data_IF_794259546680
#
_entry.id   IF_794259546680
#
_cell.length_a   1.000
_cell.length_b   1.000
_cell.length_c   1.000
_cell.angle_alpha   90.00
_cell.angle_beta   90.00
_cell.angle_gamma   90.00
#
_symmetry.space_group_name_H-M   'P 1'
#
loop_
_entity.id
_entity.type
_entity.pdbx_description
1 polymer ?
#
# COMPACT_ATOMS: atom_id res chain seq x y z
N UNK A 1 13.25 12.12 -34.25
CA UNK A 1 13.99 11.70 -33.33
C UNK A 1 13.52 10.01 -33.10
N UNK A 2 14.43 9.13 -33.64
CA UNK A 2 14.14 7.79 -34.08
C UNK A 2 13.80 7.47 -32.37
N UNK A 3 12.86 7.16 -31.94
CA UNK A 3 12.77 6.24 -30.40
C UNK A 3 13.13 4.92 -30.66
N UNK A 4 14.69 4.89 -30.67
CA UNK A 4 14.86 3.05 -30.57
C UNK A 4 14.01 2.46 -29.19
N UNK A 5 13.03 1.97 -28.98
CA UNK A 5 12.89 0.93 -27.57
C UNK A 5 13.99 0.49 -27.20
N UNK A 6 14.10 0.76 -25.62
CA UNK A 6 14.75 0.31 -24.79
C UNK A 6 14.79 -0.68 -24.22
N UNK A 7 15.63 -1.59 -23.82
CA UNK A 7 15.81 -2.67 -23.46
C UNK A 7 15.53 -3.42 -22.32
N UNK A 8 15.78 -2.32 -21.10
CA UNK A 8 16.14 -2.64 -19.82
C UNK A 8 15.86 -1.77 -19.01
N UNK A 9 14.64 -1.73 -18.04
CA UNK A 9 14.11 -0.11 -17.05
C UNK A 9 15.02 -0.87 -15.48
N UNK A 10 15.36 -0.09 -14.85
CA UNK A 10 15.98 -0.39 -13.20
C UNK A 10 15.00 0.55 -12.10
N UNK A 11 14.82 0.13 -11.04
CA UNK A 11 14.51 1.18 -10.02
C UNK A 11 15.93 1.58 -9.27
N UNK A 12 16.04 2.60 -9.40
CA UNK A 12 17.62 3.69 -9.33
C UNK A 12 17.80 4.13 -7.84
N UNK A 13 16.25 4.17 -7.69
CA UNK A 13 15.92 4.62 -6.08
C UNK A 13 15.20 4.77 -5.33
N UNK A 14 14.53 4.54 -4.04
CA UNK A 14 13.71 4.28 -3.26
C UNK A 14 13.81 5.11 -1.97
N UNK A 15 12.31 5.86 -1.37
CA UNK A 15 12.35 6.47 -0.08
C UNK A 15 11.27 6.14 0.51
N UNK A 16 10.75 6.10 1.63
CA UNK A 16 9.58 5.85 2.21
C UNK A 16 9.40 6.98 3.21
N UNK A 17 8.22 7.56 3.26
CA UNK A 17 7.94 8.20 4.52
C UNK A 17 6.80 8.30 5.30
N UNK A 18 6.24 8.74 6.35
CA UNK A 18 5.28 7.88 6.99
C UNK A 18 4.92 9.11 8.03
N UNK A 19 3.72 9.52 8.95
CA UNK A 19 3.67 10.24 9.93
C UNK A 19 4.16 10.44 11.31
N UNK A 20 4.66 11.11 11.65
CA UNK A 20 5.12 11.29 13.09
C UNK A 20 4.32 10.49 14.15
N UNK A 21 3.05 10.52 13.88
CA UNK A 21 2.65 10.06 15.02
C UNK A 21 1.76 8.75 14.74
N UNK A 22 2.33 7.78 16.03
CA UNK A 22 2.03 6.45 16.19
C UNK A 22 0.86 6.17 16.84
N UNK A 23 0.23 5.08 16.79
CA UNK A 23 -0.68 4.49 17.25
C UNK A 23 -0.90 2.74 17.75
N UNK A 24 -0.71 3.10 19.21
CA UNK A 24 -0.26 1.35 19.63
C UNK A 24 -1.29 0.84 19.74
N UNK A 25 -1.53 0.02 20.26
CA UNK A 25 -2.86 -1.30 20.18
C UNK A 25 -3.26 -0.82 21.48
N UNK A 26 -2.21 -0.47 22.41
CA UNK A 26 -2.72 -0.46 23.78
C UNK A 26 -3.96 0.68 23.87
N UNK A 27 -3.58 1.64 23.39
CA UNK A 27 -4.27 2.98 23.51
C UNK A 27 -5.14 3.20 22.54
N UNK A 28 -5.15 2.23 21.37
CA UNK A 28 -6.52 2.04 20.57
C UNK A 28 -7.73 1.32 21.27
N UNK A 29 -7.49 0.46 22.11
CA UNK A 29 -7.78 -0.49 22.58
C UNK A 29 -8.92 -0.08 23.61
N UNK A 30 -8.36 1.13 24.24
CA UNK A 30 -8.65 1.80 25.45
C UNK A 30 -9.60 2.89 24.98
N UNK A 31 -9.63 3.31 23.58
CA UNK A 31 -10.83 4.24 22.91
C UNK A 31 -11.84 3.30 22.14
N UNK A 32 -11.31 2.09 21.65
CA UNK A 32 -12.38 1.43 21.44
C UNK A 32 -12.98 0.48 21.69
N UNK A 33 -12.67 0.61 23.22
CA UNK A 33 -13.63 -0.08 24.24
C UNK A 33 -14.71 0.56 25.13
N UNK A 34 -13.99 2.00 25.46
CA UNK A 34 -14.56 3.08 25.51
C UNK A 34 -15.79 3.23 24.56
N UNK A 35 -15.95 3.19 23.05
CA UNK A 35 -17.15 3.31 22.18
C UNK A 35 -17.70 1.95 22.43
N UNK A 36 -17.18 1.15 22.74
CA UNK A 36 -18.37 -0.19 22.29
C UNK A 36 -19.09 0.05 23.71
N UNK A 37 -18.36 0.35 24.94
CA UNK A 37 -19.24 0.58 26.57
C UNK A 37 -20.57 1.08 26.06
N UNK A 38 -20.00 2.65 25.30
CA UNK A 38 -21.04 3.87 25.09
C UNK A 38 -22.10 3.47 24.27
N UNK A 39 -22.11 2.51 23.04
CA UNK A 39 -22.78 2.00 22.26
C UNK A 39 -23.77 0.86 22.56
N UNK A 40 -23.47 0.39 23.56
CA UNK A 40 -23.99 -1.38 24.00
C UNK A 40 -24.53 -0.47 25.26
N UNK A 41 -24.51 0.51 26.19
CA UNK A 41 -25.28 1.23 27.13
C UNK A 41 -26.35 2.20 26.18
N UNK A 42 -26.42 2.70 25.32
CA UNK A 42 -27.37 3.35 24.11
C UNK A 42 -28.31 1.98 23.52
N UNK A 43 -27.74 0.77 23.81
CA UNK A 43 -28.52 0.26 22.63
C UNK A 43 -29.21 -1.07 24.29
N UNK A 44 -28.87 -0.51 25.37
CA UNK A 44 -29.40 -2.08 26.71
C UNK A 44 -30.98 -2.44 26.33
N UNK A 45 -31.82 -1.40 26.17
CA UNK A 45 -33.06 -2.14 26.01
C UNK A 45 -33.13 -2.91 24.50
N UNK A 46 -32.57 -2.97 23.37
CA UNK A 46 -32.71 -3.85 22.74
C UNK A 46 -31.79 -4.94 22.21
N UNK A 47 -31.00 -4.82 23.13
CA UNK A 47 -30.04 -5.82 23.31
C UNK A 47 -30.88 -7.11 24.43
N UNK A 48 -31.21 -6.35 25.76
CA UNK A 48 -31.92 -7.29 26.21
C UNK A 48 -32.80 -8.05 25.75
N UNK A 49 -34.07 -7.29 24.86
CA UNK A 49 -34.92 -7.62 24.41
C UNK A 49 -34.41 -8.62 23.04
N UNK A 50 -33.18 -9.04 22.77
CA UNK A 50 -32.73 -10.12 22.19
C UNK A 50 -32.51 -9.54 20.78
N UNK A 51 -33.08 -8.01 20.65
CA UNK A 51 -33.12 -7.61 19.14
C UNK A 51 -31.45 -6.93 18.05
N UNK A 52 -31.31 -6.71 19.33
CA UNK A 52 -29.69 -6.18 18.89
C UNK A 52 -28.28 -6.99 19.42
N UNK A 53 -27.79 -7.01 18.93
CA UNK A 53 -26.60 -8.04 19.60
C UNK A 53 -25.07 -6.88 20.19
N UNK A 54 -24.82 -7.06 21.30
CA UNK A 54 -23.18 -5.91 22.46
C UNK A 54 -22.45 -6.69 20.88
N UNK A 55 -22.10 -5.07 20.74
CA UNK A 55 -20.76 -4.66 20.24
C UNK A 55 -19.53 -5.61 21.53
N UNK A 56 -18.65 -6.13 20.54
CA UNK A 56 -17.40 -6.78 21.27
C UNK A 56 -16.27 -5.90 21.98
N UNK A 57 -15.50 -5.89 22.72
CA UNK A 57 -14.30 -5.24 23.03
C UNK A 57 -13.24 -5.91 22.42
N UNK A 58 -12.14 -5.25 21.76
CA UNK A 58 -10.71 -5.76 21.41
C UNK A 58 -9.70 -5.39 22.81
N UNK A 59 -8.48 -6.20 22.33
CA UNK A 59 -7.35 -6.45 23.17
C UNK A 59 -5.74 -6.41 22.30
N UNK A 60 -4.91 -5.87 22.92
CA UNK A 60 -3.54 -6.05 21.60
C UNK A 60 -3.10 -7.88 21.47
N UNK A 61 -3.41 -8.25 22.49
CA UNK A 61 -3.49 -9.34 21.82
C UNK A 61 -4.23 -10.27 21.07
N UNK A 62 -5.67 -9.53 20.86
CA UNK A 62 -6.41 -10.16 19.60
C UNK A 62 -5.77 -9.68 18.27
N UNK A 63 -5.78 -8.46 18.34
CA UNK A 63 -4.94 -7.73 17.08
C UNK A 63 -4.05 -8.62 16.40
N UNK A 64 -2.66 -8.73 17.52
CA UNK A 64 -2.05 -9.20 17.36
C UNK A 64 -1.77 -10.45 16.72
N UNK A 65 -2.61 -11.34 17.27
CA UNK A 65 -2.69 -12.66 16.97
C UNK A 65 -3.84 -12.58 15.37
N UNK A 66 -4.39 -11.69 15.22
CA UNK A 66 -5.21 -11.33 13.97
C UNK A 66 -4.54 -11.16 12.87
N UNK A 67 -3.46 -10.36 12.77
CA UNK A 67 -2.83 -9.94 11.86
C UNK A 67 -1.58 -9.27 12.16
N UNK A 68 -0.61 -9.73 13.38
CA UNK A 68 0.53 -9.74 13.23
C UNK A 68 0.71 -7.94 13.75
N UNK A 69 0.13 -7.04 14.10
CA UNK A 69 -0.07 -6.27 13.64
C UNK A 69 0.22 -5.12 15.07
N UNK A 70 1.62 -4.66 15.58
CA UNK A 70 1.90 -4.12 17.04
C UNK A 70 1.50 -2.43 17.14
N UNK A 71 1.86 -1.80 16.00
CA UNK A 71 1.81 -0.21 16.32
C UNK A 71 1.33 0.11 14.50
N UNK A 72 0.86 1.16 13.91
CA UNK A 72 1.23 1.47 12.60
C UNK A 72 1.36 3.16 12.99
N UNK A 73 1.49 3.85 12.09
CA UNK A 73 1.77 5.33 11.91
C UNK A 73 0.19 5.87 11.42
N UNK A 74 0.13 7.08 11.86
CA UNK A 74 -1.62 7.58 11.56
C UNK A 74 -0.75 9.42 11.34
N UNK A 75 -1.92 9.84 10.06
CA UNK A 75 -1.62 10.83 10.00
C UNK A 75 -2.37 11.84 11.16
N UNK A 76 -3.24 11.52 11.87
CA UNK A 76 -3.84 11.65 13.48
C UNK A 76 -4.79 10.60 14.15
N UNK A 77 -3.73 10.91 15.48
CA UNK A 77 -4.39 9.83 16.22
C UNK A 77 -5.19 10.38 17.40
N UNK A 78 -5.85 12.07 17.71
CA UNK A 78 -6.54 12.26 18.58
C UNK A 78 -7.31 12.27 17.95
N UNK A 79 -8.10 12.38 17.11
CA UNK A 79 -9.42 11.79 16.63
C UNK A 79 -10.07 10.57 16.65
N UNK A 80 -9.03 10.06 15.78
CA UNK A 80 -9.09 8.19 16.40
C UNK A 80 -9.21 7.92 17.54
N UNK A 81 -8.03 8.27 18.67
CA UNK A 81 -8.46 8.19 20.05
C UNK A 81 -9.39 8.65 20.68
N UNK A 82 -10.61 9.55 20.21
CA UNK A 82 -11.55 10.13 20.69
C UNK A 82 -13.02 8.74 20.40
N UNK A 83 -13.46 8.82 21.42
CA UNK A 83 -14.38 7.40 21.80
C UNK A 83 -15.98 8.23 21.11
N UNK A 84 -15.98 9.67 20.98
CA UNK A 84 -17.13 9.48 19.88
C UNK A 84 -16.84 10.38 18.52
N UNK A 85 -16.03 10.38 18.29
CA UNK A 85 -15.97 10.55 16.88
C UNK A 85 -14.80 9.06 16.10
N UNK A 86 -14.12 8.44 16.32
CA UNK A 86 -13.49 7.40 15.50
C UNK A 86 -13.04 7.58 14.44
N UNK A 87 -12.59 8.50 14.37
CA UNK A 87 -11.64 9.15 13.05
C UNK A 87 -11.02 9.83 12.92
N UNK A 88 -9.65 9.91 12.06
CA UNK A 88 -9.43 11.12 12.41
C UNK A 88 -9.41 12.69 11.96
N UNK A 89 -8.94 13.50 12.73
CA UNK A 89 -8.90 14.30 12.61
C UNK A 89 -7.97 15.28 11.39
N UNK A 90 -8.67 15.40 10.08
CA UNK A 90 -8.05 15.93 8.79
C UNK A 90 -8.50 17.28 8.47
N UNK A 91 -8.61 18.39 9.00
CA UNK A 91 -9.37 19.51 8.35
C UNK A 91 -8.70 19.80 6.96
N UNK A 92 -9.97 20.69 6.03
CA UNK A 92 -9.87 20.80 4.83
C UNK A 92 -8.64 21.89 4.84
N UNK A 93 -7.38 22.06 4.18
CA UNK A 93 -6.78 22.82 3.76
C UNK A 93 -7.17 23.77 2.29
N UNK A 94 -6.37 25.24 2.54
CA UNK A 94 -6.76 26.05 1.70
C UNK A 94 -6.24 25.91 0.38
N UNK A 95 -6.98 25.92 -1.03
CA UNK A 95 -6.39 25.66 -2.45
C UNK A 95 -5.30 26.09 -2.46
N UNK A 96 -4.35 26.87 -2.18
CA UNK A 96 -3.01 27.80 -2.42
C UNK A 96 -1.85 26.31 -1.43
N UNK A 97 -2.43 25.82 -0.90
CA UNK A 97 -1.74 24.80 0.14
C UNK A 97 -1.46 23.21 -0.77
N UNK A 98 -0.55 22.98 -0.22
CA UNK A 98 -0.21 21.17 -0.70
C UNK A 98 -1.18 20.49 -0.11
N UNK A 99 -1.72 19.24 -0.70
CA UNK A 99 -2.71 18.43 -0.18
C UNK A 99 -2.42 17.56 0.93
N UNK A 100 -2.85 17.14 1.57
CA UNK A 100 -2.14 16.38 2.56
C UNK A 100 -1.52 14.81 1.78
N UNK A 101 -1.74 13.81 0.17
CA UNK A 101 -1.62 13.37 0.23
C UNK A 101 -0.45 13.47 -0.58
N UNK A 102 -0.45 14.88 -1.00
CA UNK A 102 0.74 15.30 -2.04
C UNK A 102 1.92 15.51 -1.24
N UNK A 103 1.72 16.16 0.29
CA UNK A 103 2.81 16.43 0.98
C UNK A 103 3.28 14.66 1.53
N UNK A 104 2.65 13.97 1.66
CA UNK A 104 3.64 12.14 2.27
C UNK A 104 3.88 11.80 0.86
N UNK A 105 3.61 12.54 -0.57
CA UNK A 105 4.22 12.00 -1.55
C UNK A 105 5.35 12.33 -1.83
N UNK A 106 5.61 14.03 -1.49
CA UNK A 106 6.69 14.58 -1.69
C UNK A 106 7.54 14.05 -0.65
N UNK A 107 7.43 14.07 0.24
CA UNK A 107 8.54 13.22 1.45
C UNK A 107 8.95 12.15 1.07
N UNK A 108 8.36 11.47 0.58
CA UNK A 108 8.84 10.14 -0.18
C UNK A 108 9.74 10.15 -1.17
N UNK A 109 9.29 11.23 -2.30
CA UNK A 109 9.96 11.21 -3.53
C UNK A 109 11.43 11.84 -3.02
N UNK A 110 11.62 12.91 -2.65
CA UNK A 110 12.42 13.51 -1.92
C UNK A 110 13.85 12.47 -1.62
N UNK A 111 13.81 11.26 -0.36
CA UNK A 111 14.24 10.49 -0.23
C UNK A 111 14.79 9.52 -1.42
N UNK A 112 13.89 9.14 -2.17
CA UNK A 112 13.93 8.42 -3.72
C UNK A 112 14.91 9.22 -4.81
N UNK A 113 15.18 10.67 -4.48
CA UNK A 113 15.78 11.44 -5.71
C UNK A 113 17.14 11.69 -4.98
N UNK A 114 16.99 11.29 -3.78
CA UNK A 114 18.41 11.45 -2.89
C UNK A 114 19.32 10.36 -3.39
N UNK A 115 18.54 9.19 -3.09
CA UNK A 115 19.08 7.67 -3.28
C UNK A 115 19.17 7.43 -4.86
N UNK A 116 18.76 7.93 -5.45
CA UNK A 116 18.63 8.27 -7.39
C UNK A 116 20.21 9.04 -7.40
N UNK A 117 20.89 9.54 -6.90
CA UNK A 117 21.35 10.70 -7.15
C UNK A 117 20.63 11.82 -8.15
N UNK A 118 19.38 12.09 -8.01
CA UNK A 118 18.91 13.08 -8.88
C UNK A 118 18.10 14.10 -8.20
N UNK A 119 17.86 15.34 -9.25
CA UNK A 119 16.55 16.20 -8.67
C UNK A 119 15.45 16.67 -9.27
N UNK A 120 14.71 17.05 -9.11
CA UNK A 120 13.36 17.10 -9.14
C UNK A 120 12.71 17.12 -10.70
N UNK A 121 13.88 18.53 -11.09
CA UNK A 121 13.73 19.01 -12.38
C UNK A 121 14.55 18.06 -13.61
N UNK A 122 14.71 16.62 -13.31
CA UNK A 122 15.23 15.96 -14.00
C UNK A 122 14.45 15.12 -14.07
N UNK A 123 13.03 14.80 -13.65
CA UNK A 123 11.52 13.81 -13.72
C UNK A 123 10.97 14.50 -14.52
N UNK A 124 10.50 13.32 -15.65
CA UNK A 124 9.83 13.52 -16.33
C UNK A 124 8.64 13.20 -16.84
N UNK A 125 8.19 12.50 -15.84
CA UNK A 125 6.91 11.26 -15.81
C UNK A 125 6.80 11.31 -13.77
N UNK A 126 5.59 11.48 -13.45
CA UNK A 126 5.13 11.14 -12.33
C UNK A 126 4.36 9.87 -12.16
N UNK A 127 3.92 8.74 -11.86
CA UNK A 127 2.73 7.79 -12.07
C UNK A 127 2.39 7.96 -10.06
N UNK A 128 1.26 8.40 -9.73
CA UNK A 128 1.09 8.76 -8.63
C UNK A 128 0.20 6.96 -8.68
N UNK A 129 0.45 5.91 -7.98
CA UNK A 129 -0.68 4.70 -7.72
C UNK A 129 -0.88 4.38 -6.51
N UNK A 130 -2.06 5.23 -5.67
CA UNK A 130 -2.44 5.37 -4.13
C UNK A 130 -4.07 3.93 -4.39
N UNK A 131 -4.39 3.20 -3.23
CA UNK A 131 -5.51 2.47 -3.01
C UNK A 131 -6.54 3.84 -3.43
N UNK A 132 -6.42 4.94 -2.46
CA UNK A 132 -7.83 5.92 -2.68
C UNK A 132 -6.47 7.14 -2.99
N UNK A 133 -7.71 7.93 -4.03
CA UNK A 133 -6.71 9.40 -3.78
C UNK A 133 -7.69 10.30 -3.14
N UNK A 134 -7.16 11.30 -2.61
CA UNK A 134 -7.80 12.59 -1.84
C UNK A 134 -8.69 13.67 -3.20
N UNK A 135 -8.51 13.40 -3.79
CA UNK A 135 -9.64 14.15 -4.70
C UNK A 135 -9.07 13.58 -6.69
N UNK A 136 -10.41 13.74 -7.60
CA UNK A 136 -10.00 13.18 -8.42
C UNK A 136 -9.53 13.94 -9.58
N UNK A 137 -9.63 15.40 -9.64
CA UNK A 137 -8.65 16.22 -10.37
C UNK A 137 -8.51 17.81 -9.70
N UNK A 138 -7.69 18.31 -10.12
CA UNK A 138 -6.95 17.88 -10.93
C UNK A 138 -6.12 16.62 -10.10
N UNK A 139 -5.17 15.87 -11.23
CA UNK A 139 -4.82 15.14 -10.53
C UNK A 139 -3.52 14.72 -9.41
N UNK A 140 -3.73 14.12 -8.23
CA UNK A 140 -2.66 14.32 -7.14
C UNK A 140 -0.85 14.21 -7.97
N UNK A 141 -0.72 13.41 -9.14
CA UNK A 141 0.45 13.32 -9.56
C UNK A 141 0.56 14.79 -10.28
N UNK A 142 -0.18 15.43 -11.00
CA UNK A 142 -0.27 16.84 -11.48
C UNK A 142 0.24 18.11 -10.33
N UNK A 143 -0.44 17.63 -8.79
CA UNK A 143 0.11 18.43 -7.59
C UNK A 143 1.48 18.19 -6.91
N UNK A 144 2.16 17.04 -7.28
CA UNK A 144 3.15 16.23 -7.14
C UNK A 144 4.57 16.64 -7.72
N UNK A 145 3.80 16.42 -9.36
CA UNK A 145 4.99 17.43 -10.28
C UNK A 145 5.37 18.79 -9.80
N UNK A 146 3.90 19.28 -9.63
CA UNK A 146 4.79 20.42 -9.68
C UNK A 146 5.21 20.91 -8.39
N UNK A 147 5.03 20.42 -7.12
CA UNK A 147 5.48 20.29 -5.82
C UNK A 147 7.22 19.92 -5.93
N UNK A 148 7.60 18.88 -6.72
CA UNK A 148 8.92 18.78 -6.83
C UNK A 148 10.14 19.33 -7.69
N UNK A 149 9.15 20.14 -8.79
CA UNK A 149 9.71 21.04 -10.34
C UNK A 149 9.87 19.98 -10.67
N UNK A 150 9.33 18.97 -10.96
CA UNK A 150 9.51 17.93 -12.13
C UNK A 150 8.71 18.74 -13.63
N UNK A 151 9.33 18.22 -14.82
CA UNK A 151 8.57 18.64 -16.01
C UNK A 151 8.34 17.17 -16.94
N UNK A 152 7.35 17.64 -17.54
CA UNK A 152 6.53 16.74 -18.48
C UNK A 152 5.34 16.20 -18.26
N UNK A 153 4.91 15.24 -17.71
CA UNK A 153 3.61 14.70 -17.46
C UNK A 153 3.33 14.09 -16.20
N UNK A 154 2.24 14.15 -15.70
CA UNK A 154 1.71 12.97 -14.47
C UNK A 154 0.40 12.82 -14.50
N UNK A 155 0.31 11.25 -13.96
CA UNK A 155 -1.20 11.09 -14.05
C UNK A 155 -1.52 9.68 -13.06
N UNK A 156 -2.90 9.48 -12.04
CA UNK A 156 -3.21 8.87 -11.14
C UNK A 156 -3.60 7.85 -12.05
N UNK A 157 -3.25 6.54 -10.73
CA UNK A 157 -3.76 5.26 -11.22
C UNK A 157 -4.30 4.45 -9.74
N UNK A 158 -5.83 3.68 -9.55
CA UNK A 158 -6.46 3.50 -8.53
C UNK A 158 -6.69 1.86 -8.98
N UNK A 159 -6.06 0.82 -8.15
CA UNK A 159 -5.87 -1.10 -8.59
C UNK A 159 -5.89 -1.37 -7.31
N UNK A 160 -6.74 -0.84 -6.16
CA UNK A 160 -6.40 -1.26 -5.09
C UNK A 160 -5.15 -1.31 -4.11
N UNK A 161 -4.75 -2.53 -3.60
CA UNK A 161 -3.25 -2.88 -2.81
C UNK A 161 -1.90 -2.74 -4.25
N UNK A 162 -2.64 -2.95 -5.34
CA UNK A 162 -2.17 -3.55 -6.06
C UNK A 162 -1.49 -2.08 -7.05
N UNK A 163 -1.89 -0.72 -6.08
CA UNK A 163 -1.44 0.48 -7.09
C UNK A 163 -0.30 0.66 -7.23
N UNK A 164 0.46 0.79 -6.15
CA UNK A 164 2.05 1.26 -6.17
C UNK A 164 2.46 -0.03 -7.29
N UNK A 165 2.87 -0.96 -7.44
CA UNK A 165 3.04 -2.12 -8.30
C UNK A 165 2.64 -1.90 -9.85
N UNK A 166 1.81 -1.48 -9.83
CA UNK A 166 1.08 -0.74 -11.12
C UNK A 166 1.66 0.74 -11.75
N UNK A 167 2.12 1.25 -10.99
CA UNK A 167 2.69 2.32 -10.92
C UNK A 167 3.69 1.88 -11.28
N UNK A 168 4.63 1.14 -10.76
CA UNK A 168 5.99 0.95 -11.03
C UNK A 168 6.31 0.69 -12.58
N UNK A 169 4.94 -0.58 -12.50
CA UNK A 169 4.77 -1.36 -14.17
C UNK A 169 4.66 0.24 -15.26
N UNK A 170 3.98 0.95 -15.19
CA UNK A 170 3.65 1.91 -16.26
C UNK A 170 4.49 2.92 -16.51
N UNK A 171 5.33 3.19 -15.26
CA UNK A 171 6.63 4.10 -15.30
C UNK A 171 7.51 3.25 -16.26
N UNK A 172 7.61 2.14 -15.84
CA UNK A 172 9.27 1.39 -16.55
C UNK A 172 8.65 1.07 -17.89
N UNK A 173 7.04 1.23 -18.27
CA UNK A 173 6.48 1.19 -19.54
C UNK A 173 7.16 2.05 -20.19
N UNK A 174 6.80 3.80 -19.83
CA UNK A 174 6.49 4.60 -20.41
C UNK A 174 8.21 4.81 -20.82
N UNK A 175 9.15 4.38 -19.57
CA UNK A 175 10.86 4.23 -19.88
C UNK A 175 11.26 3.29 -21.15
N UNK A 176 10.43 2.25 -21.24
CA UNK A 176 11.18 1.07 -22.39
C UNK A 176 10.96 1.91 -23.49
N UNK A 177 8.96 2.79 -24.10
CA UNK A 177 8.93 3.19 -24.70
C UNK A 177 9.65 4.32 -25.18
N UNK A 178 10.27 4.94 -24.48
CA UNK A 178 10.77 6.22 -24.60
C UNK A 178 10.63 7.52 -24.39
N UNK A 179 9.16 7.79 -23.85
CA UNK A 179 8.16 8.49 -23.37
C UNK A 179 8.53 9.11 -22.10
N UNK A 180 9.52 8.69 -21.25
CA UNK A 180 10.28 9.18 -19.93
C UNK A 180 11.80 8.53 -20.34
N UNK A 181 12.47 9.19 -19.41
CA UNK A 181 14.03 9.14 -18.81
C UNK A 181 13.88 9.11 -17.50
N UNK A 182 13.20 9.63 -16.70
CA UNK A 182 13.32 9.39 -15.55
C UNK A 182 11.78 9.78 -14.76
N UNK A 183 11.34 8.02 -14.24
CA UNK A 183 10.30 8.45 -13.98
C UNK A 183 10.00 8.18 -12.46
N UNK A 184 9.05 8.80 -11.82
CA UNK A 184 8.45 8.55 -10.48
C UNK A 184 7.31 7.67 -10.04
N UNK A 185 7.50 6.30 -9.84
CA UNK A 185 6.51 5.22 -9.19
C UNK A 185 6.20 5.91 -7.88
N UNK A 186 5.27 6.89 -6.99
CA UNK A 186 4.64 7.09 -5.94
C UNK A 186 3.68 6.76 -5.53
N UNK A 187 3.17 6.19 -4.33
CA UNK A 187 1.90 5.81 -3.52
C UNK A 187 2.12 6.11 -2.34
N UNK A 188 1.05 7.67 -2.17
CA UNK A 188 0.86 7.98 -0.97
C UNK A 188 -0.28 7.52 -0.44
N UNK A 189 -0.29 6.35 0.31
CA UNK A 189 -1.84 5.71 1.05
C UNK A 189 -1.94 6.27 1.99
N UNK A 190 -3.12 7.05 2.20
CA UNK A 190 -3.85 7.81 3.05
C UNK A 190 -4.79 7.07 4.11
N UNK A 191 -4.80 5.79 4.37
CA UNK A 191 -5.61 4.75 4.67
C UNK A 191 -6.68 4.97 5.96
N UNK A 192 -5.97 5.46 6.90
CA UNK A 192 -6.76 6.10 8.18
C UNK A 192 -7.79 6.36 7.97
N UNK A 193 -8.08 7.48 7.05
CA UNK A 193 -9.00 8.30 6.41
C UNK A 193 -10.35 7.73 6.09
N UNK A 194 -9.84 6.44 5.47
CA UNK A 194 -11.14 5.65 5.10
C UNK A 194 -11.32 4.33 5.64
N UNK A 195 -10.67 3.96 6.94
CA UNK A 195 -10.92 3.05 7.82
C UNK A 195 -11.84 3.19 8.36
N UNK A 196 -13.36 1.83 9.07
CA UNK A 196 -13.72 1.67 9.69
C UNK A 196 -13.47 1.57 11.54
N UNK A 197 -13.22 2.62 12.28
CA UNK A 197 -12.33 2.81 13.21
C UNK A 197 -13.39 2.08 14.12
N UNK A 198 -15.19 2.11 14.08
CA UNK A 198 -16.10 1.61 14.65
C UNK A 198 -16.44 -0.25 14.77
N UNK A 199 -15.29 -0.85 13.83
CA UNK A 199 -15.10 -2.34 13.39
C UNK A 199 -14.87 -2.72 14.11
N UNK A 200 -14.64 -4.08 14.81
CA UNK A 200 -13.66 -4.65 15.95
C UNK A 200 -12.84 -5.36 15.09
N UNK A 201 -13.53 -5.88 13.94
CA UNK A 201 -11.97 -6.68 12.67
C UNK A 201 -11.48 -6.15 12.02
N UNK A 202 -11.58 -4.61 11.88
CA UNK A 202 -11.66 -3.89 11.06
C UNK A 202 -10.86 -2.34 11.62
N UNK A 203 -10.87 -2.13 12.81
CA UNK A 203 -10.28 -0.62 13.41
C UNK A 203 -8.88 -0.66 13.53
N UNK A 204 -8.31 -1.61 13.60
CA UNK A 204 -6.72 -1.78 13.71
C UNK A 204 -5.86 -1.95 12.70
N UNK A 205 -6.61 -1.97 11.51
CA UNK A 205 -6.07 -2.89 9.80
C UNK A 205 -4.64 -2.07 9.27
N UNK A 206 -5.25 -0.36 9.06
CA UNK A 206 -4.57 0.21 8.31
C UNK A 206 -3.82 1.02 9.31
N UNK A 207 -2.71 1.80 8.43
CA UNK A 207 -1.51 3.09 8.99
C UNK A 207 -1.56 3.47 7.65
N UNK A 208 -0.88 4.85 7.76
CA UNK A 208 -0.54 6.18 6.52
C UNK A 208 1.07 5.83 6.41
N UNK A 209 1.34 5.83 5.00
CA UNK A 209 2.62 5.66 4.78
C UNK A 209 2.59 6.19 3.34
N UNK A 210 4.13 7.03 3.04
CA UNK A 210 4.18 6.77 1.31
C UNK A 210 5.41 6.50 0.91
N UNK A 211 5.53 5.61 -0.26
CA UNK A 211 6.93 4.85 -1.07
C UNK A 211 6.72 5.87 -2.51
N UNK A 212 8.03 6.34 -2.72
CA UNK A 212 8.39 6.42 -4.18
C UNK A 212 9.88 5.67 -4.41
N UNK A 213 9.82 5.24 -6.07
CA UNK A 213 10.55 5.07 -6.62
C UNK A 213 11.12 5.68 -8.09
N UNK A 214 12.32 5.92 -8.47
CA UNK A 214 12.65 6.22 -9.24
C UNK A 214 13.04 5.21 -10.34
N UNK A 215 12.39 5.04 -11.14
CA UNK A 215 12.31 4.11 -12.67
C UNK A 215 13.14 4.96 -13.93
N UNK A 216 14.59 4.53 -14.13
CA UNK A 216 15.16 4.93 -15.59
C UNK A 216 15.70 4.09 -16.37
N UNK A 217 15.79 3.76 -17.39
CA UNK A 217 16.71 3.41 -18.16
C UNK A 217 18.29 2.19 -17.20
N UNK A 218 17.98 0.92 -17.60
CA UNK A 218 19.57 0.43 -17.12
C UNK A 218 20.46 0.80 -17.04
N UNK A 219 20.84 1.37 -18.46
CA UNK A 219 22.48 1.97 -18.84
C UNK A 219 22.41 3.29 -17.67
N UNK A 220 21.69 4.03 -17.13
CA UNK A 220 21.45 4.81 -16.17
C UNK A 220 21.88 4.27 -14.84
N UNK A 221 21.52 3.07 -14.92
CA UNK A 221 21.45 2.62 -12.87
C UNK A 221 22.88 2.74 -12.70
N UNK A 222 23.12 3.38 -11.48
CA UNK A 222 24.05 2.68 -10.73
C UNK A 222 24.56 1.95 -9.84
N UNK A 223 25.69 1.32 -9.38
CA UNK A 223 26.25 0.34 -8.56
C UNK A 223 24.63 0.18 -7.19
N UNK A 224 24.10 -1.01 -6.95
CA UNK A 224 23.13 -1.31 -5.84
C UNK A 224 21.65 -0.92 -6.23
N UNK A 225 21.39 -0.67 -7.81
CA UNK A 225 20.15 -0.49 -8.02
C UNK A 225 19.34 -1.30 -8.70
N UNK A 226 18.52 -2.22 -8.99
CA UNK A 226 17.60 -3.42 -9.29
C UNK A 226 17.23 -3.43 -10.62
N UNK A 227 17.75 -4.09 -11.36
CA UNK A 227 17.29 -4.30 -13.06
C UNK A 227 15.50 -4.44 -12.65
N UNK A 228 14.64 -4.26 -13.22
CA UNK A 228 13.37 -4.67 -13.54
C UNK A 228 13.29 -5.85 -14.73
N UNK A 229 13.64 -7.31 -14.64
CA UNK A 229 13.42 -8.39 -15.40
C UNK A 229 12.00 -8.46 -15.95
N UNK A 230 11.19 -8.53 -14.90
CA UNK A 230 9.42 -8.86 -16.22
C UNK A 230 8.49 -8.17 -15.23
N UNK A 231 7.56 -7.83 -15.78
CA UNK A 231 6.50 -7.20 -14.76
C UNK A 231 5.16 -8.59 -15.02
N UNK A 232 4.77 -8.77 -14.04
CA UNK A 232 3.07 -9.59 -14.57
C UNK A 232 2.44 -9.08 -13.56
N UNK A 233 1.16 -8.68 -14.50
CA UNK A 233 -0.33 -8.36 -13.80
C UNK A 233 -1.52 -8.85 -14.19
N UNK A 234 -2.55 -9.76 -13.36
CA UNK A 234 -3.95 -10.23 -13.20
C UNK A 234 -5.11 -9.58 -12.66
N UNK A 235 -6.06 -9.55 -13.36
CA UNK A 235 -7.30 -8.91 -11.99
C UNK A 235 -8.29 -10.06 -12.10
N UNK A 236 -9.12 -10.57 -11.32
CA UNK A 236 -10.52 -11.30 -11.68
C UNK A 236 -11.62 -10.20 -10.36
N UNK A 237 -12.61 -10.17 -10.43
CA UNK A 237 -13.54 -9.40 -10.83
C UNK A 237 -14.07 -10.15 -8.81
N UNK A 238 -13.58 -9.62 -7.80
CA UNK A 238 -14.62 -10.02 -6.80
C UNK A 238 -15.13 -8.87 -5.32
N UNK A 239 -16.15 -9.01 -4.75
CA UNK A 239 -16.52 -7.80 -4.30
C UNK A 239 -16.07 -8.48 -2.66
N UNK A 240 -15.46 -8.94 -2.32
CA UNK A 240 -14.95 -9.22 -0.85
C UNK A 240 -14.02 -8.12 -0.09
N UNK A 241 -13.55 -7.48 -1.20
CA UNK A 241 -12.79 -5.91 -0.49
C UNK A 241 -13.27 -5.11 -1.79
N UNK A 242 -14.41 -4.26 -0.78
CA UNK A 242 -14.26 -2.98 -1.13
C UNK A 242 -14.85 -1.92 -0.75
N UNK A 243 -15.41 -0.82 -1.04
CA UNK A 243 -16.02 0.17 -0.64
C UNK A 243 -16.92 1.20 -1.74
N UNK A 244 -18.24 1.56 -1.48
CA UNK A 244 -19.16 2.26 -1.56
C UNK A 244 -18.87 3.92 -1.96
N UNK A 245 -17.81 4.23 -1.81
CA UNK A 245 -16.97 5.51 -1.53
C UNK A 245 -16.81 6.20 -2.92
N UNK A 246 -17.31 7.33 -3.25
CA UNK A 246 -17.01 8.08 -4.53
C UNK A 246 -18.19 9.06 -4.58
N UNK A 247 -18.28 10.14 -5.56
CA UNK A 247 -19.17 11.32 -6.02
C UNK A 247 -20.41 10.36 -6.06
N UNK A 248 -20.88 9.86 -6.25
CA UNK A 248 -22.02 8.85 -6.19
C UNK A 248 -22.70 8.73 -4.43
N UNK A 249 -22.24 8.86 -3.76
CA UNK A 249 -22.35 8.76 -2.44
C UNK A 249 -23.15 10.26 -2.38
N UNK A 250 -23.15 11.07 -3.21
CA UNK A 250 -23.61 12.38 -2.43
C UNK A 250 -25.43 12.62 -3.41
N UNK A 251 -25.80 11.46 -4.19
CA UNK A 251 -26.34 11.55 -5.08
C UNK A 251 -27.57 10.31 -4.58
N UNK A 252 -26.96 9.85 -3.37
CA UNK A 252 -27.99 8.89 -2.27
C UNK A 252 -28.11 9.30 -1.00
N UNK A 253 -29.10 10.37 -0.63
CA UNK A 253 -28.90 11.51 0.46
C UNK A 253 -29.61 10.48 2.08
N UNK A 254 -30.26 9.40 1.74
CA UNK A 254 -30.38 8.14 2.86
C UNK A 254 -29.45 7.62 3.18
N UNK A 255 -28.28 7.49 2.05
CA UNK A 255 -27.13 6.40 3.01
C UNK A 255 -25.71 7.55 2.28
N UNK A 256 -26.13 8.62 2.71
CA UNK A 256 -24.58 9.44 2.37
C UNK A 256 -23.50 9.39 3.65
N UNK A 257 -24.07 8.60 4.42
CA UNK A 257 -22.85 8.59 5.81
C UNK A 257 -22.91 6.85 6.22
N UNK A 258 -23.34 6.07 5.52
CA UNK A 258 -23.44 4.75 5.30
C UNK A 258 -22.49 3.67 5.59
N UNK A 259 -21.63 2.92 6.61
CA UNK A 259 -20.75 2.02 6.84
C UNK A 259 -20.26 1.54 5.54
N UNK A 260 -21.15 1.67 4.99
CA UNK A 260 -20.68 1.08 3.72
C UNK A 260 -19.91 1.77 2.44
N UNK A 261 -20.06 3.17 2.83
CA UNK A 261 -19.05 4.05 2.06
C UNK A 261 -17.20 3.76 2.59
N UNK A 262 -17.21 3.18 3.65
CA UNK A 262 -15.56 3.05 4.26
C UNK A 262 -15.41 1.51 3.92
N UNK A 263 -14.24 1.28 4.20
CA UNK A 263 -13.42 -0.38 3.81
C UNK A 263 -14.37 -1.15 4.48
N UNK A 264 -14.66 -2.39 3.57
CA UNK A 264 -15.10 -3.48 3.82
C UNK A 264 -14.83 -4.82 3.12
N UNK A 265 -14.40 -5.67 4.10
CA UNK A 265 -13.72 -7.04 3.22
C UNK A 265 -14.58 -8.30 3.98
N UNK A 266 -14.48 -9.02 3.30
CA UNK A 266 -15.22 -10.59 4.24
C UNK A 266 -13.85 -11.24 4.26
N UNK A 267 -13.10 -11.01 5.36
CA UNK A 267 -11.74 -11.22 5.87
C UNK A 267 -11.74 -12.73 5.58
N UNK A 268 -12.63 -14.00 5.83
CA UNK A 268 -12.64 -15.18 5.72
C UNK A 268 -12.55 -15.39 3.96
N UNK A 269 -13.28 -14.95 3.49
CA UNK A 269 -13.23 -15.51 2.25
C UNK A 269 -12.03 -14.99 1.51
N UNK A 270 -11.39 -14.08 1.54
CA UNK A 270 -10.43 -13.50 0.79
C UNK A 270 -9.28 -14.40 1.40
N UNK A 271 -8.87 -14.60 2.55
CA UNK A 271 -8.04 -15.27 2.80
C UNK A 271 -7.71 -16.71 1.91
N UNK A 272 -9.12 -17.03 1.89
CA UNK A 272 -9.29 -18.32 1.28
C UNK A 272 -8.90 -18.68 -0.31
N UNK A 273 -9.33 -17.38 -0.66
CA UNK A 273 -9.22 -16.99 -2.25
C UNK A 273 -7.86 -16.42 -2.99
N UNK A 274 -7.20 -15.81 -2.16
CA UNK A 274 -6.25 -15.10 -2.40
C UNK A 274 -4.92 -15.79 -2.11
N UNK A 275 -4.71 -16.54 -1.53
CA UNK A 275 -3.68 -17.24 -0.70
C UNK A 275 -3.48 -18.08 -2.01
N UNK A 276 -4.15 -19.62 -2.29
CA UNK A 276 -4.04 -20.26 -3.38
C UNK A 276 -3.45 -19.24 -4.78
N UNK A 277 -4.25 -18.50 -5.07
CA UNK A 277 -3.97 -17.28 -6.48
C UNK A 277 -2.43 -16.97 -6.43
N UNK A 278 -2.55 -15.91 -5.05
CA UNK A 278 -0.88 -15.10 -5.15
C UNK A 278 0.37 -16.64 -5.00
N UNK A 279 0.60 -17.32 -4.05
CA UNK A 279 1.00 -18.32 -3.96
C UNK A 279 1.70 -18.92 -5.55
N UNK A 280 0.71 -19.35 -6.46
CA UNK A 280 0.81 -19.91 -7.52
C UNK A 280 1.08 -18.52 -8.71
N UNK A 281 0.49 -17.50 -8.58
CA UNK A 281 0.95 -16.64 -9.51
C UNK A 281 2.45 -16.03 -8.93
N UNK A 282 3.02 -16.02 -7.55
CA UNK A 282 4.37 -15.94 -7.37
C UNK A 282 5.61 -16.97 -7.99
N UNK A 283 4.80 -18.37 -8.04
CA UNK A 283 5.45 -19.13 -8.47
C UNK A 283 5.51 -19.57 -9.77
N UNK A 284 4.87 -19.19 -10.87
CA UNK A 284 4.79 -19.43 -12.01
C UNK A 284 5.52 -18.44 -12.78
N UNK A 285 5.66 -16.72 -12.33
CA UNK A 285 6.72 -15.93 -12.42
C UNK A 285 8.02 -16.24 -12.43
N UNK A 286 8.23 -16.85 -11.10
CA UNK A 286 9.98 -17.43 -10.75
C UNK A 286 10.15 -18.46 -12.06
N UNK A 287 9.33 -19.62 -11.82
CA UNK A 287 9.41 -20.41 -12.83
C UNK A 287 9.71 -19.69 -14.52
N UNK A 288 8.85 -18.72 -14.83
CA UNK A 288 9.28 -18.37 -16.38
C UNK A 288 10.59 -17.84 -16.54
N UNK A 289 11.46 -17.84 -15.58
CA UNK A 289 12.48 -17.52 -15.21
C UNK A 289 13.98 -18.21 -15.37
N UNK A 290 13.27 -19.43 -15.20
CA UNK A 290 14.46 -21.50 -15.31
C UNK A 290 14.80 -20.60 -13.80
N UNK A 291 14.27 -20.62 -12.89
CA UNK A 291 14.59 -20.53 -11.47
C UNK A 291 13.64 -21.23 -10.46
N UNK A 292 14.60 -21.85 -9.56
CA UNK A 292 13.90 -22.32 -8.54
C UNK A 292 13.37 -21.11 -7.52
N UNK A 293 12.11 -21.60 -6.52
CA UNK A 293 12.14 -20.51 -5.55
C UNK A 293 13.05 -20.18 -4.39
N UNK A 294 14.08 -21.02 -4.47
CA UNK A 294 14.81 -21.06 -3.74
C UNK A 294 15.89 -20.04 -4.11
N UNK A 295 16.07 -19.64 -5.12
CA UNK A 295 17.04 -18.85 -5.68
C UNK A 295 16.93 -17.50 -5.57
N UNK A 296 15.47 -17.12 -5.64
CA UNK A 296 14.99 -15.73 -4.79
C UNK A 296 15.51 -15.29 -3.62
N UNK A 297 16.12 -14.83 -3.92
CA UNK A 297 17.14 -14.16 -2.05
C UNK A 297 15.89 -13.41 -1.07
N UNK A 298 15.05 -12.66 -1.95
CA UNK A 298 14.20 -11.89 -1.42
C UNK A 298 12.55 -12.04 -1.84
N UNK A 299 11.60 -12.23 -0.81
CA UNK A 299 10.07 -11.55 -1.17
C UNK A 299 9.61 -10.56 -0.43
N UNK A 300 9.47 -9.71 -1.29
CA UNK A 300 8.90 -8.42 -1.03
C UNK A 300 7.44 -8.58 -1.52
N UNK A 301 6.59 -9.21 -0.02
CA UNK A 301 5.42 -9.80 -0.85
C UNK A 301 3.88 -8.29 0.31
N UNK A 302 2.92 -8.31 -0.19
CA UNK A 302 2.03 -7.18 0.05
C UNK A 302 1.83 -7.21 1.87
N UNK A 303 1.74 -6.14 2.46
CA UNK A 303 2.16 -6.03 3.86
C UNK A 303 0.02 -6.50 4.74
N UNK A 304 -0.78 -7.20 3.73
CA UNK A 304 -2.05 -7.29 5.05
C UNK A 304 -2.44 -7.56 5.71
N UNK A 305 -1.50 -8.74 6.10
CA UNK A 305 -1.64 -9.83 7.21
C UNK A 305 -0.46 -10.38 7.55
N UNK A 306 0.43 -11.13 8.76
CA UNK A 306 1.10 -11.37 8.77
C UNK A 306 1.16 -13.16 8.56
N UNK A 307 0.16 -13.60 8.84
CA UNK A 307 -0.10 -15.22 8.85
C UNK A 307 -0.47 -15.45 7.60
N UNK A 308 -1.38 -14.63 6.60
CA UNK A 308 -1.25 -14.78 4.99
C UNK A 308 -0.20 -14.61 4.44
N UNK A 309 1.19 -13.80 4.74
CA UNK A 309 2.73 -13.71 4.18
C UNK A 309 3.40 -14.90 4.61
N UNK A 310 3.05 -15.28 5.52
CA UNK A 310 3.70 -16.40 6.04
C UNK A 310 3.60 -17.89 5.35
N UNK A 311 2.14 -17.55 5.29
CA UNK A 311 1.79 -18.73 3.95
C UNK A 311 1.65 -18.49 2.74
N UNK A 312 1.59 -17.44 2.34
CA UNK A 312 2.05 -17.66 0.92
C UNK A 312 3.75 -17.84 0.67
N UNK A 313 4.75 -17.39 1.23
CA UNK A 313 5.76 -17.39 0.85
C UNK A 313 6.02 -18.81 1.27
N UNK A 314 5.68 -19.49 2.45
CA UNK A 314 5.93 -21.56 3.03
C UNK A 314 5.13 -21.96 1.56
N UNK A 315 4.27 -21.62 0.69
CA UNK A 315 3.55 -22.85 -0.34
C UNK A 315 4.44 -21.72 -1.81
N UNK A 316 5.07 -21.14 -1.73
CA UNK A 316 5.94 -20.63 -2.88
C UNK A 316 7.46 -21.55 -2.37
N UNK A 317 8.07 -21.52 -1.37
CA UNK A 317 8.99 -22.17 -1.34
C UNK A 317 9.59 -23.82 -0.89
N UNK A 318 7.91 -24.36 -0.48
CA UNK A 318 7.84 -25.39 0.02
C UNK A 318 7.90 -26.05 1.29
N UNK A 319 8.77 -24.44 1.95
CA UNK A 319 8.90 -24.96 3.41
C UNK A 319 8.82 -23.52 4.19
N UNK A 320 8.56 -23.40 5.33
CA UNK A 320 8.57 -21.64 6.07
C UNK A 320 9.63 -21.02 5.88
N UNK A 321 9.36 -19.83 5.53
CA UNK A 321 10.34 -19.29 4.88
C UNK A 321 11.02 -17.96 6.55
N UNK A 322 12.06 -17.67 6.28
CA UNK A 322 12.73 -17.03 7.09
C UNK A 322 12.18 -15.59 6.83
N UNK A 323 12.74 -14.68 7.94
CA UNK A 323 12.55 -12.69 7.84
C UNK A 323 13.27 -12.18 6.88
N UNK A 324 14.36 -12.99 6.94
CA UNK A 324 15.29 -12.26 5.78
C UNK A 324 14.40 -12.95 4.28
N UNK A 325 14.44 -13.89 4.10
CA UNK A 325 13.68 -14.38 2.65
C UNK A 325 12.54 -13.65 2.73
N UNK A 326 11.83 -13.52 3.54
CA UNK A 326 10.41 -12.61 3.40
C UNK A 326 9.73 -11.77 4.57
N UNK A 327 10.21 -10.33 4.71
CA UNK A 327 10.44 -9.49 5.46
C UNK A 327 8.80 -9.13 5.83
N UNK A 328 8.91 -8.69 7.23
CA UNK A 328 7.47 -8.04 7.32
C UNK A 328 7.84 -6.34 7.71
N UNK A 329 6.64 -5.75 7.46
CA UNK A 329 6.52 -4.54 8.25
C UNK A 329 5.48 -4.24 8.63
N UNK A 330 4.49 -5.30 8.31
CA UNK A 330 3.27 -4.90 9.11
C UNK A 330 2.96 -4.98 10.62
N UNK A 331 4.07 -5.18 11.49
CA UNK A 331 3.95 -5.06 12.84
C UNK A 331 4.28 -3.55 13.18
N UNK A 332 4.87 -2.91 12.23
CA UNK A 332 5.10 -1.81 12.91
C UNK A 332 4.60 -0.78 11.87
N UNK A 333 4.25 -1.03 10.72
CA UNK A 333 3.46 -0.12 9.92
C UNK A 333 1.92 0.07 9.81
N UNK A 334 1.78 -1.07 10.40
CA UNK A 334 0.02 -1.97 10.01
C UNK A 334 0.19 -2.20 8.59
N UNK A 335 -1.21 -2.67 7.88
CA UNK A 335 -1.63 -2.33 6.38
C UNK A 335 -1.37 -0.89 5.57
N UNK A 336 -0.13 -0.40 4.93
CA UNK A 336 -0.37 0.73 3.92
C UNK A 336 -0.96 0.11 2.84
N UNK A 337 -1.90 -0.49 2.49
CA UNK A 337 -2.37 -0.51 1.36
C UNK A 337 -1.49 -0.70 0.25
N UNK A 338 -1.19 -0.46 -1.11
CA UNK A 338 -0.41 -0.95 -1.94
C UNK A 338 1.02 -0.25 -1.91
N UNK A 339 1.46 0.55 -0.50
CA UNK A 339 2.59 1.43 -0.57
C UNK A 339 3.21 -0.07 0.55
N UNK A 340 2.45 -0.98 0.83
CA UNK A 340 3.58 -1.98 1.89
C UNK A 340 4.53 -3.00 1.17
N UNK A 341 4.55 -3.22 0.05
CA UNK A 341 5.72 -4.11 -0.73
C UNK A 341 6.35 -3.42 -1.06
N UNK A 342 6.20 -2.02 -1.99
CA UNK A 342 7.81 -1.64 -2.02
C UNK A 342 7.96 -0.64 -0.67
N UNK A 343 7.82 -0.42 0.43
CA UNK A 343 7.76 0.14 1.74
C UNK A 343 9.04 -1.17 2.05
N UNK A 344 8.46 -2.69 1.96
CA UNK A 344 9.50 -3.80 2.57
C UNK A 344 10.04 -3.83 1.57
N UNK A 345 10.50 -3.41 0.35
CA UNK A 345 11.52 -3.37 -0.51
C UNK A 345 12.61 -2.74 -0.34
N UNK A 346 12.31 -1.20 -0.11
CA UNK A 346 13.00 -0.15 0.19
C UNK A 346 13.83 0.20 1.36
N UNK A 347 13.23 -1.00 2.57
CA UNK A 347 13.66 -1.04 4.02
C UNK A 347 14.60 -2.45 3.70
N UNK A 348 14.44 -3.36 3.29
CA UNK A 348 15.23 -4.33 3.32
C UNK A 348 15.62 -5.10 1.59
N UNK A 349 16.30 -4.26 1.35
CA UNK A 349 17.50 -4.82 -0.02
C UNK A 349 18.64 -4.19 0.37
N UNK A 350 19.26 -3.51 1.00
CA UNK A 350 20.63 -3.50 1.08
C UNK A 350 21.96 -4.06 1.50
N UNK A 351 21.16 -5.28 1.99
CA UNK A 351 22.29 -6.28 2.14
C UNK A 351 22.54 -7.20 0.75
N UNK A 352 21.76 -7.28 0.38
CA UNK A 352 21.57 -7.94 -1.33
C UNK A 352 22.72 -7.43 -1.83
N UNK A 353 23.66 -8.68 -3.01
CA UNK A 353 24.44 -8.29 -3.46
C UNK A 353 24.94 -8.48 -5.07
N UNK A 354 24.88 -7.58 -5.98
CA UNK A 354 25.16 -8.07 -7.64
C UNK A 354 24.84 -9.58 -7.55
N UNK A 355 24.03 -9.24 -8.47
CA UNK A 355 23.13 -10.89 -9.29
C UNK A 355 22.12 -11.58 -8.37
N UNK A 356 21.63 -11.13 -7.28
CA UNK A 356 20.77 -11.67 -6.39
C UNK A 356 19.83 -11.44 -6.69
N UNK A 357 18.71 -11.99 -6.88
CA UNK A 357 17.03 -12.06 -7.78
C UNK A 357 16.48 -11.72 -6.00
N UNK A 358 15.52 -11.04 -6.52
CA UNK A 358 14.57 -10.33 -5.66
C UNK A 358 12.92 -10.53 -6.37
N UNK A 359 11.32 -10.62 -5.61
CA UNK A 359 10.49 -10.63 -6.23
C UNK A 359 9.47 -9.64 -5.51
N UNK A 360 9.20 -8.57 -5.73
CA UNK A 360 8.05 -7.92 -5.20
C UNK A 360 6.64 -8.27 -5.87
N UNK A 361 5.61 -8.66 -4.92
CA UNK A 361 4.33 -8.63 -5.25
C UNK A 361 3.21 -7.87 -4.18
N UNK A 362 2.69 -7.40 -4.95
CA UNK A 362 1.17 -7.15 -4.38
C UNK A 362 -0.21 -8.10 -4.92
N UNK A 363 -0.78 -7.31 -3.78
CA UNK A 363 -2.51 -8.35 -4.59
C UNK A 363 -3.09 -8.16 -3.14
N UNK A 364 -4.40 -8.23 -3.76
CA UNK A 364 -5.82 -7.46 -3.07
C UNK A 364 -6.93 -6.94 -3.56
N UNK A 365 -7.59 -5.90 -3.01
CA UNK A 365 -8.82 -5.74 -3.88
C UNK A 365 -9.02 -5.57 -5.18
N UNK A 366 -10.06 -5.98 -6.09
CA UNK A 366 -10.26 -6.49 -7.38
C UNK A 366 -10.99 -7.72 -7.62
N UNK A 367 -10.24 -8.84 -7.23
CA UNK A 367 -8.91 -8.89 -7.28
C UNK A 367 -8.19 -8.69 -7.89
N UNK A 368 -6.87 -7.65 -7.54
CA UNK A 368 -5.45 -7.36 -8.62
C UNK A 368 -4.30 -8.36 -7.89
N UNK A 369 -3.31 -8.67 -8.89
CA UNK A 369 -1.64 -8.77 -8.55
C UNK A 369 -0.69 -8.49 -9.41
N UNK A 370 -0.14 -7.87 -9.23
CA UNK A 370 1.12 -7.13 -9.65
C UNK A 370 1.88 -7.85 -9.13
N UNK A 371 3.07 -8.70 -9.81
CA UNK A 371 4.71 -8.91 -9.57
C UNK A 371 5.92 -8.93 -10.03
N UNK A 372 6.91 -8.23 -9.57
CA UNK A 372 8.31 -7.93 -10.35
C UNK A 372 8.71 -8.33 -9.89
N UNK A 373 9.95 -9.28 -10.86
CA UNK A 373 10.92 -10.01 -10.74
C UNK A 373 12.52 -9.07 -11.11
N UNK A 374 13.06 -9.15 -10.28
CA UNK A 374 14.16 -7.94 -9.77
C UNK A 374 15.55 -8.51 -9.67
N UNK A 375 16.52 -8.35 -10.36
CA UNK A 375 17.85 -8.85 -10.16
C UNK A 375 18.87 -7.59 -9.69
N UNK A 376 19.96 -7.54 -9.04
CA UNK A 376 21.08 -6.59 -8.01
C UNK A 376 21.76 -6.54 -9.37
N UNK A 377 22.13 -5.07 -9.49
CA UNK A 377 23.12 -4.73 -10.16
C UNK A 377 25.04 -4.62 -9.72
#
# INVERSE_FOLDING_TARGET
MSSRLRTGTAITGSGVWHPENVLENAELCVAFNEFVRRENAKNAAAIEAGTAQPLKESSPEFIEKASGIKRRYVIDKTGVLDPERMCPNVPARPDDQISVQAEMAVGAIERALVAAGRVGEEVDLVVCGASMMQRQYPAMAVEIQNAIGARGYGFDITLGCSSATMAIQLASDAVRAGSATCAIAVAPDLMTCHSNWRERDGHFLFGDAAVALVIEPVERAKPKAWEILSIRSMSKYSTNIRNNFGFLNRCDPEQQFGADKLFYQAGRRVYKDVIPVASKFIADHVAAHELEPARVSRYWLHQANQNMNDLIAERVLGRPATRIEAPIIIDEYGNTASAGSPIAFSLHNDDLTKGDYGLMCSFGAGYSFTSLMLQRL
#
